data_IF_247861991969
#
_entry.id   IF_247861991969
#
_cell.length_a   1.000
_cell.length_b   1.000
_cell.length_c   1.000
_cell.angle_alpha   90.00
_cell.angle_beta   90.00
_cell.angle_gamma   90.00
#
_symmetry.space_group_name_H-M   'P 1'
#
loop_
_entity.id
_entity.type
_entity.pdbx_description
1 polymer ?
#
# COMPACT_ATOMS: atom_id res chain seq x y z
N UNK A 1 -0.45 6.40 2.13
CA UNK A 1 -1.46 7.27 1.12
C UNK A 1 -1.21 8.56 1.92
N UNK A 2 -1.06 9.80 1.21
CA UNK A 2 -0.74 11.00 2.17
C UNK A 2 -2.75 11.62 1.69
N UNK A 3 -2.80 11.53 0.70
CA UNK A 3 -4.55 11.85 0.48
C UNK A 3 -5.52 10.99 0.62
N UNK A 4 -5.23 9.96 0.14
CA UNK A 4 -6.03 8.95 -0.04
C UNK A 4 -6.31 7.47 0.87
N UNK A 5 -7.51 8.01 1.81
CA UNK A 5 -8.09 6.71 2.89
C UNK A 5 -7.97 5.59 2.07
N UNK A 6 -7.81 4.54 2.52
CA UNK A 6 -7.73 2.99 2.29
C UNK A 6 -8.69 2.20 3.42
N UNK A 7 -9.26 1.34 2.60
CA UNK A 7 -9.64 0.13 3.73
C UNK A 7 -9.40 -1.23 2.70
N UNK A 8 -9.13 -2.53 3.93
CA UNK A 8 -9.36 -3.38 3.36
C UNK A 8 -10.41 -4.48 4.05
N UNK A 9 -10.71 -5.57 3.48
CA UNK A 9 -11.88 -6.39 3.65
C UNK A 9 -10.86 -7.95 3.70
N UNK A 10 -10.82 -8.56 4.51
CA UNK A 10 -10.32 -9.98 3.88
C UNK A 10 -11.56 -11.23 4.16
N UNK A 11 -11.40 -11.44 2.93
CA UNK A 11 -12.85 -12.82 2.68
C UNK A 11 -12.17 -14.02 2.69
N UNK A 12 -10.72 -14.47 2.21
CA UNK A 12 -10.09 -15.85 2.43
C UNK A 12 -8.78 -15.65 3.17
N UNK A 13 -8.64 -16.29 3.74
CA UNK A 13 -6.94 -16.77 4.83
C UNK A 13 -6.87 -15.31 5.82
N UNK A 14 -5.39 -15.90 6.00
CA UNK A 14 -4.71 -14.98 7.45
C UNK A 14 -3.94 -14.36 7.38
N UNK A 15 -3.44 -13.10 6.83
CA UNK A 15 -2.77 -12.42 6.35
C UNK A 15 -2.21 -11.74 7.22
N UNK A 16 -1.02 -11.37 7.74
CA UNK A 16 -0.34 -10.42 8.58
C UNK A 16 -0.41 -9.42 7.79
N UNK A 17 -1.25 -8.33 8.81
CA UNK A 17 -1.08 -6.81 8.97
C UNK A 17 0.06 -6.16 9.52
N UNK A 18 1.49 -5.38 9.00
CA UNK A 18 2.24 -4.70 9.29
C UNK A 18 2.77 -3.24 9.37
N UNK A 19 2.63 -3.00 10.75
CA UNK A 19 2.47 -0.96 10.74
C UNK A 19 3.71 -1.04 11.37
N UNK A 20 4.14 -0.02 11.59
CA UNK A 20 5.26 0.52 12.63
C UNK A 20 5.08 0.14 14.13
N UNK A 21 3.57 0.40 14.23
CA UNK A 21 3.02 -0.34 15.99
C UNK A 21 3.22 -1.91 15.94
N UNK A 22 3.14 -2.70 15.03
CA UNK A 22 3.57 -3.79 15.36
C UNK A 22 2.96 -4.68 13.95
N UNK A 23 2.28 -6.14 14.25
CA UNK A 23 2.01 -6.77 13.71
C UNK A 23 0.61 -7.58 14.19
N UNK A 24 -0.66 -7.82 13.30
CA UNK A 24 -1.31 -8.36 13.33
C UNK A 24 -2.01 -8.91 12.41
N UNK A 25 -2.39 -10.53 13.11
CA UNK A 25 -2.89 -11.59 12.36
C UNK A 25 -4.15 -11.16 12.51
N UNK A 26 -4.78 -11.18 10.63
CA UNK A 26 -5.99 -10.90 10.44
C UNK A 26 -6.79 -12.05 10.13
N UNK A 27 -7.80 -12.43 9.88
CA UNK A 27 -8.90 -13.07 9.37
C UNK A 27 -10.03 -12.78 8.54
N UNK A 28 -10.59 -14.25 7.57
CA UNK A 28 -11.59 -14.16 7.01
C UNK A 28 -13.04 -12.89 7.48
N UNK A 29 -13.33 -11.96 7.13
CA UNK A 29 -14.75 -11.65 7.85
C UNK A 29 -13.93 -9.78 8.67
N UNK A 30 -12.96 -10.34 8.75
CA UNK A 30 -11.50 -9.15 9.69
C UNK A 30 -11.95 -7.58 8.37
N UNK A 31 -11.67 -6.27 9.14
CA UNK A 31 -11.86 -5.29 8.05
C UNK A 31 -10.29 -4.22 9.02
N UNK A 32 -9.81 -3.69 8.04
CA UNK A 32 -8.58 -3.09 8.83
C UNK A 32 -8.94 -1.37 7.79
N UNK A 33 -8.84 -0.45 8.42
CA UNK A 33 -8.90 0.63 8.13
C UNK A 33 -7.51 2.27 8.00
N UNK A 34 -7.31 2.12 7.08
CA UNK A 34 -5.92 3.51 6.98
C UNK A 34 -6.56 4.76 6.45
N UNK A 35 -6.45 5.94 7.31
CA UNK A 35 -6.91 7.17 7.15
C UNK A 35 -5.98 7.61 6.52
N UNK A 36 -5.84 8.44 5.06
CA UNK A 36 -4.92 9.19 4.95
C UNK A 36 -3.68 10.23 5.81
N UNK A 37 -2.43 10.23 5.22
CA UNK A 37 -1.33 10.61 6.08
C UNK A 37 -1.46 9.45 7.57
N UNK A 38 -2.31 8.71 7.75
CA UNK A 38 -1.69 7.62 8.60
C UNK A 38 -0.27 6.86 8.14
N UNK A 39 -0.13 5.81 9.31
CA UNK A 39 0.35 4.66 9.47
C UNK A 39 1.03 4.30 8.08
N UNK A 40 2.28 3.70 7.67
CA UNK A 40 2.33 3.01 6.51
C UNK A 40 2.26 1.27 7.10
N UNK A 41 1.78 0.92 6.04
CA UNK A 41 1.34 -0.29 6.59
C UNK A 41 1.61 -1.47 4.98
N UNK A 42 1.28 -2.88 5.72
CA UNK A 42 1.26 -3.81 4.12
C UNK A 42 0.44 -4.77 4.69
N UNK A 43 0.47 -5.87 3.82
CA UNK A 43 -0.28 -7.45 4.04
C UNK A 43 0.84 -8.48 3.64
N UNK A 44 1.11 -9.42 4.70
CA UNK A 44 2.23 -10.11 4.40
C UNK A 44 1.24 -11.81 4.38
N UNK A 45 1.13 -12.45 3.58
CA UNK A 45 1.03 -13.87 3.49
C UNK A 45 2.11 -14.57 3.74
N UNK A 46 2.16 -15.21 5.68
CA UNK A 46 3.25 -16.15 5.96
C UNK A 46 2.48 -17.54 5.47
N UNK A 47 1.67 -17.95 5.28
CA UNK A 47 0.91 -18.80 4.91
C UNK A 47 1.28 -19.72 3.80
N UNK A 48 0.72 -21.32 3.51
CA UNK A 48 0.94 -22.31 2.32
C UNK A 48 -0.31 -21.87 1.57
N UNK A 49 -1.25 -21.63 2.05
CA UNK A 49 -2.64 -21.13 0.64
C UNK A 49 -2.74 -19.33 0.64
N UNK A 50 -3.23 -19.45 -0.34
CA UNK A 50 -3.96 -18.08 -1.11
C UNK A 50 -4.34 -17.25 -0.13
N UNK A 51 -4.45 -15.87 0.18
CA UNK A 51 -5.05 -14.94 0.81
C UNK A 51 -6.02 -14.08 -0.27
N UNK A 52 -7.45 -13.38 0.19
CA UNK A 52 -8.07 -13.22 -0.74
C UNK A 52 -8.85 -12.04 -0.02
N UNK A 53 -8.67 -10.58 -0.77
CA UNK A 53 -9.27 -9.33 0.33
C UNK A 53 -9.73 -8.21 -0.61
N UNK A 54 -10.64 -7.73 -0.55
CA UNK A 54 -10.97 -6.51 -1.06
C UNK A 54 -10.04 -5.60 -0.87
N UNK A 55 -9.79 -4.67 -1.39
CA UNK A 55 -8.59 -3.01 -1.28
C UNK A 55 -9.55 -1.90 -1.60
N UNK A 56 -9.98 -1.19 -0.53
CA UNK A 56 -10.77 -0.10 -1.16
C UNK A 56 -10.37 1.44 -0.66
N UNK A 57 -9.94 2.21 -1.73
CA UNK A 57 -9.48 3.65 -1.68
C UNK A 57 -10.19 4.54 -2.65
N UNK A 58 -10.29 5.45 -2.03
CA UNK A 58 -10.93 6.83 -3.15
C UNK A 58 -9.63 7.26 -3.92
N UNK A 59 -9.96 8.30 -5.02
CA UNK A 59 -9.15 7.91 -6.05
C UNK A 59 -9.00 10.25 -5.95
N UNK A 60 -8.88 10.44 -4.72
CA UNK A 60 -8.06 12.08 -4.53
C UNK A 60 -6.99 12.43 -5.49
N UNK A 61 -7.02 13.63 -6.15
CA UNK A 61 -5.68 13.82 -7.01
C UNK A 61 -4.62 14.64 -6.46
N UNK A 62 -3.37 14.38 -7.43
CA UNK A 62 -2.34 14.51 -6.30
C UNK A 62 -1.36 13.85 -5.35
N UNK A 63 -2.30 12.43 -5.01
CA UNK A 63 -1.97 11.72 -3.96
C UNK A 63 -0.36 11.22 -3.92
N UNK A 64 0.18 11.28 -2.70
CA UNK A 64 1.84 10.98 -2.57
C UNK A 64 2.20 9.76 -1.77
N UNK A 65 2.72 9.09 -1.91
CA UNK A 65 2.95 7.68 -1.03
C UNK A 65 4.85 7.88 -0.89
N UNK A 66 5.19 7.23 0.60
CA UNK A 66 6.18 7.03 1.34
C UNK A 66 6.37 5.94 1.17
N UNK A 67 7.72 4.94 0.95
CA UNK A 67 7.48 3.82 1.03
C UNK A 67 8.85 4.16 2.42
N UNK A 68 8.54 3.76 4.09
CA UNK A 68 9.40 4.39 4.99
C UNK A 68 11.06 3.68 5.01
N UNK A 69 10.71 2.43 4.41
CA UNK A 69 12.01 1.13 4.45
C UNK A 69 12.79 0.78 3.04
N UNK A 70 12.17 1.81 2.00
CA UNK A 70 12.61 1.61 0.50
C UNK A 70 12.98 2.61 0.02
N UNK A 71 14.04 2.59 -1.01
CA UNK A 71 14.41 4.35 -1.53
C UNK A 71 13.27 4.66 -2.16
N UNK A 72 11.57 4.24 -2.15
CA UNK A 72 10.97 4.63 -2.82
C UNK A 72 9.99 5.89 -2.70
N UNK A 73 9.21 6.73 -3.61
CA UNK A 73 8.34 7.81 -3.07
C UNK A 73 7.79 7.58 -5.07
N UNK A 74 6.42 7.62 -4.56
CA UNK A 74 5.69 7.15 -5.72
C UNK A 74 4.60 9.36 -5.81
N UNK A 75 4.43 9.48 -6.98
CA UNK A 75 3.71 10.66 -7.31
C UNK A 75 2.48 10.20 -8.16
N UNK A 76 1.18 11.01 -8.13
CA UNK A 76 -0.28 10.72 -9.16
C UNK A 76 0.36 12.03 -9.29
N UNK A 77 0.38 11.94 -10.96
CA UNK A 77 0.95 13.24 -11.44
C UNK A 77 -0.66 13.93 -12.06
N UNK A 78 -0.61 14.70 -12.75
CA UNK A 78 -2.03 15.56 -12.94
C UNK A 78 -2.71 14.67 -13.90
N UNK A 79 -1.68 13.87 -14.88
CA UNK A 79 -2.47 12.91 -15.66
C UNK A 79 -3.35 11.74 -15.20
N UNK A 80 -2.81 11.34 -13.60
CA UNK A 80 -3.65 10.14 -12.83
C UNK A 80 -2.32 8.73 -12.94
N UNK A 81 -1.13 9.81 -13.89
CA UNK A 81 -0.52 8.41 -13.72
C UNK A 81 0.82 8.40 -12.29
N UNK A 82 0.92 7.72 -11.72
CA UNK A 82 1.88 7.26 -10.77
C UNK A 82 3.49 7.32 -11.43
N UNK A 83 4.31 8.45 -10.87
CA UNK A 83 5.51 8.49 -10.80
C UNK A 83 6.45 8.07 -9.96
N UNK A 84 7.37 6.69 -10.23
CA UNK A 84 8.41 6.58 -8.98
C UNK A 84 10.04 7.17 -9.32
N UNK A 85 10.22 7.43 -7.80
CA UNK A 85 11.88 7.80 -7.93
C UNK A 85 12.07 7.54 -6.70
N UNK A 86 13.82 7.35 -6.56
CA UNK A 86 14.57 7.60 -5.44
C UNK A 86 14.24 8.60 -4.21
N UNK A 87 14.18 8.83 -3.69
CA UNK A 87 14.35 9.64 -2.35
C UNK A 87 14.87 10.48 -2.29
N UNK A 88 15.47 10.86 -3.27
CA UNK A 88 16.61 12.39 -3.75
C UNK A 88 15.79 12.83 -4.81
N UNK A 89 15.24 12.30 -5.53
CA UNK A 89 14.37 12.67 -6.55
C UNK A 89 14.54 12.15 -7.83
N UNK A 90 15.67 11.20 -8.20
CA UNK A 90 15.91 10.69 -9.31
C UNK A 90 14.83 9.48 -9.59
N UNK A 91 14.79 9.09 -11.15
CA UNK A 91 13.50 8.44 -11.51
C UNK A 91 14.23 6.94 -11.34
N UNK A 92 13.54 6.01 -10.94
CA UNK A 92 13.41 5.01 -10.83
C UNK A 92 13.39 4.61 -12.44
N UNK A 93 14.73 3.60 -13.41
CA UNK A 93 14.67 3.59 -14.67
C UNK A 93 13.68 2.54 -14.63
N UNK A 94 12.72 2.85 -16.04
CA UNK A 94 11.91 1.45 -16.07
C UNK A 94 12.97 0.70 -17.13
N UNK A 95 13.76 0.04 -16.44
CA UNK A 95 14.42 -1.56 -17.19
C UNK A 95 12.83 -1.64 -17.46
N UNK A 96 13.39 -1.50 -19.20
CA UNK A 96 12.48 -2.96 -19.97
C UNK A 96 12.47 -4.13 -20.30
N UNK A 97 11.70 -4.71 -19.09
CA UNK A 97 11.31 -6.32 -19.15
C UNK A 97 10.11 -6.02 -20.21
N UNK A 98 10.64 -6.21 -21.25
CA UNK A 98 10.17 -7.00 -22.57
C UNK A 98 9.83 -8.49 -22.58
#
# INVERSE_FOLDING_TARGET
HKKQDEMIYVIEGHPTLVTESGEVLLSSGMCAGFPANGEAHHLVNRSDRDVLYLEIGDRTEGDEVCYPNDDIRAALDESGTWRFTHKDGTPYQADRYR
#
